data_IF_120521076539
#
_entry.id   IF_120521076539
#
_cell.length_a   1.000
_cell.length_b   1.000
_cell.length_c   1.000
_cell.angle_alpha   90.00
_cell.angle_beta   90.00
_cell.angle_gamma   90.00
#
_symmetry.space_group_name_H-M   'P 1'
#
loop_
_entity.id
_entity.type
_entity.pdbx_description
1 polymer ?
#
# COMPACT_ATOMS: atom_id res chain seq x y z
N UNK A 1 -17.42 -14.23 12.14
CA UNK A 1 -16.48 -13.78 12.81
C UNK A 1 -14.98 -13.91 11.26
N UNK A 2 -14.86 -14.15 11.01
CA UNK A 2 -13.50 -14.63 9.77
C UNK A 2 -13.35 -12.84 9.28
N UNK A 3 -14.38 -12.31 8.74
CA UNK A 3 -14.14 -11.13 8.58
C UNK A 3 -13.77 -10.02 9.53
N UNK A 4 -14.18 -10.12 10.88
CA UNK A 4 -13.19 -9.28 11.81
C UNK A 4 -11.97 -9.62 11.79
N UNK A 5 -11.31 -11.26 11.99
CA UNK A 5 -10.19 -11.49 12.21
C UNK A 5 -9.36 -11.00 10.96
N UNK A 6 -9.90 -11.21 9.74
CA UNK A 6 -9.43 -10.46 8.68
C UNK A 6 -8.98 -8.46 8.83
N UNK A 7 -9.92 -8.22 9.17
CA UNK A 7 -9.87 -6.90 9.31
C UNK A 7 -8.87 -6.33 10.47
N UNK A 8 -8.67 -7.00 11.99
CA UNK A 8 -7.74 -6.94 12.47
C UNK A 8 -6.08 -7.42 12.19
N UNK A 9 -6.03 -8.64 11.34
CA UNK A 9 -5.00 -8.60 10.80
C UNK A 9 -4.30 -7.55 9.74
N UNK A 10 -5.23 -7.11 9.01
CA UNK A 10 -5.05 -6.07 7.79
C UNK A 10 -4.93 -4.74 8.54
N UNK A 11 -5.34 -4.76 10.18
CA UNK A 11 -5.20 -3.57 10.85
C UNK A 11 -3.43 -3.15 11.55
N UNK A 12 -2.97 -4.65 12.05
CA UNK A 12 -1.91 -4.83 12.30
C UNK A 12 -0.70 -5.10 11.17
N UNK A 13 -1.19 -4.99 9.70
CA UNK A 13 0.07 -5.67 8.98
C UNK A 13 -0.04 -4.03 8.46
N UNK A 14 -0.99 -3.00 8.25
CA UNK A 14 -0.81 -1.94 7.50
C UNK A 14 -0.14 -1.04 8.82
N UNK A 15 -0.63 -1.10 9.47
CA UNK A 15 -0.24 -0.28 10.78
C UNK A 15 1.45 -0.28 11.29
N UNK A 16 1.79 -1.84 11.53
CA UNK A 16 2.99 -1.43 11.71
C UNK A 16 4.06 -1.28 10.45
N UNK A 17 3.68 -1.53 8.99
CA UNK A 17 4.02 -1.47 7.80
C UNK A 17 4.06 0.62 7.82
N UNK A 18 3.09 0.99 8.17
CA UNK A 18 3.41 2.38 7.61
C UNK A 18 4.10 3.27 9.08
N UNK A 19 4.48 2.72 10.64
CA UNK A 19 5.29 2.63 11.44
C UNK A 19 6.74 2.68 10.70
N UNK A 20 6.88 1.11 10.65
CA UNK A 20 8.41 0.77 10.48
C UNK A 20 8.99 1.51 9.12
N UNK A 21 8.10 1.68 7.79
CA UNK A 21 8.44 2.36 6.88
C UNK A 21 8.66 3.81 7.12
N UNK A 22 7.69 4.21 7.80
CA UNK A 22 8.17 5.99 7.99
C UNK A 22 8.93 6.14 8.94
N UNK A 23 9.50 5.15 9.78
CA UNK A 23 10.67 5.49 11.01
C UNK A 23 12.04 5.08 10.16
N UNK A 24 11.89 4.33 8.69
CA UNK A 24 12.97 4.07 8.31
C UNK A 24 13.21 5.19 6.92
N UNK A 25 11.86 5.79 6.59
CA UNK A 25 12.26 6.59 5.68
C UNK A 25 12.97 7.84 5.92
N UNK A 26 13.17 7.88 7.56
CA UNK A 26 13.73 9.09 8.21
C UNK A 26 15.72 8.63 8.17
N UNK A 27 16.15 7.52 7.52
CA UNK A 27 17.07 7.25 8.25
C UNK A 27 18.14 6.60 6.61
N UNK A 28 17.20 6.04 6.09
CA UNK A 28 17.05 5.62 4.64
C UNK A 28 16.49 6.67 3.77
N UNK A 29 17.15 6.54 2.28
CA UNK A 29 16.63 7.00 1.28
C UNK A 29 15.31 6.70 0.78
N UNK A 30 14.29 7.77 0.38
CA UNK A 30 12.73 7.17 0.16
C UNK A 30 13.02 6.40 -0.68
N UNK A 31 13.28 6.49 -1.93
CA UNK A 31 13.62 5.45 -3.12
C UNK A 31 14.21 4.52 -2.41
N UNK A 32 15.00 3.83 -1.80
CA UNK A 32 15.15 2.78 -1.12
C UNK A 32 14.00 2.03 -0.52
N UNK A 33 13.72 2.72 0.42
CA UNK A 33 12.12 1.92 1.39
C UNK A 33 11.55 1.84 0.08
N UNK A 34 10.88 2.64 -1.03
CA UNK A 34 9.72 2.35 -1.62
C UNK A 34 10.14 1.20 -2.92
N UNK A 35 11.31 1.53 -3.35
CA UNK A 35 11.28 0.32 -3.98
C UNK A 35 11.66 -1.46 -3.68
N UNK A 36 12.41 -1.29 -2.50
CA UNK A 36 12.05 -2.35 -1.06
C UNK A 36 10.41 -2.63 -1.61
N UNK A 37 9.68 -1.76 -0.94
CA UNK A 37 8.31 -2.27 -0.58
C UNK A 37 7.78 -2.92 -1.90
N UNK A 38 8.12 -2.39 -3.13
CA UNK A 38 7.11 -2.79 -4.72
C UNK A 38 8.04 -3.75 -4.58
N UNK A 39 9.03 -4.21 -4.75
CA UNK A 39 10.01 -5.52 -5.24
C UNK A 39 9.36 -6.98 -4.13
N UNK A 40 9.02 -6.41 -2.81
CA UNK A 40 8.91 -7.26 -1.85
C UNK A 40 7.27 -7.77 -2.26
N UNK A 41 6.77 -6.39 -2.67
CA UNK A 41 5.52 -6.67 -2.79
C UNK A 41 5.17 -7.59 -4.45
N UNK A 42 6.00 -7.45 -4.84
CA UNK A 42 5.71 -8.31 -6.49
C UNK A 42 6.52 -9.59 -6.46
N UNK A 43 7.33 -9.65 -5.70
CA UNK A 43 7.91 -11.23 -5.21
C UNK A 43 7.12 -11.89 -4.77
N UNK A 44 6.49 -11.44 -3.49
CA UNK A 44 4.95 -11.96 -2.95
C UNK A 44 3.75 -12.40 -4.14
N UNK A 45 3.49 -11.31 -4.74
CA UNK A 45 2.53 -11.37 -6.03
C UNK A 45 2.89 -12.88 -6.93
N UNK A 46 4.12 -12.96 -7.17
CA UNK A 46 4.27 -13.52 -8.11
C UNK A 46 4.81 -15.24 -7.87
N UNK A 47 4.96 -15.40 -6.04
CA UNK A 47 5.15 -16.40 -5.35
C UNK A 47 3.42 -16.71 -5.05
N UNK A 48 2.85 -16.31 -4.98
CA UNK A 48 1.23 -16.83 -4.75
C UNK A 48 0.83 -17.31 -6.19
N UNK A 49 1.09 -16.42 -7.15
CA UNK A 49 0.32 -16.66 -8.41
C UNK A 49 0.78 -17.88 -8.84
N UNK A 50 2.40 -18.38 -8.60
CA UNK A 50 3.19 -19.58 -9.10
C UNK A 50 2.51 -20.90 -7.97
N UNK A 51 1.97 -20.63 -7.02
CA UNK A 51 1.52 -21.28 -6.32
C UNK A 51 0.13 -21.54 -6.38
N UNK A 52 -0.70 -21.07 -6.59
CA UNK A 52 -2.36 -21.06 -6.92
C UNK A 52 -2.41 -21.41 -8.58
N UNK A 53 -0.89 -21.67 -9.49
CA UNK A 53 -1.44 -21.31 -10.91
C UNK A 53 -2.51 -20.54 -11.24
N UNK A 54 -2.26 -19.52 -11.18
CA UNK A 54 -3.10 -17.82 -11.60
C UNK A 54 -1.63 -17.85 -12.83
N UNK A 55 -2.41 -18.10 -13.97
CA UNK A 55 -1.74 -16.95 -15.41
C UNK A 55 -2.03 -15.33 -15.41
N UNK A 56 -1.28 -15.51 -16.67
CA UNK A 56 -1.85 -13.90 -16.97
C UNK A 56 -3.19 -13.59 -17.24
N UNK A 57 -3.92 -12.44 -16.26
CA UNK A 57 -5.11 -12.07 -16.35
C UNK A 57 -5.94 -11.48 -17.31
N UNK A 58 -4.97 -11.79 -18.85
CA UNK A 58 -5.73 -11.35 -19.71
C UNK A 58 -5.21 -9.25 -20.14
N UNK A 59 -5.50 -8.79 -21.33
CA UNK A 59 -5.15 -7.45 -21.72
C UNK A 59 -6.84 -6.58 -21.17
N UNK A 60 -7.46 -7.10 -20.75
CA UNK A 60 -8.58 -6.29 -20.30
C UNK A 60 -8.33 -5.19 -19.23
N UNK A 61 -7.32 -6.04 -18.50
CA UNK A 61 -7.27 -5.79 -16.98
C UNK A 61 -5.67 -4.58 -16.94
N UNK A 62 -4.95 -5.12 -18.15
CA UNK A 62 -3.51 -4.46 -18.01
C UNK A 62 -4.03 -3.00 -17.54
N UNK A 63 -4.58 -1.90 -18.41
CA UNK A 63 -4.22 -1.19 -18.39
C UNK A 63 -5.21 -0.11 -17.25
N UNK A 64 -6.24 -1.34 -16.30
CA UNK A 64 -6.25 -0.79 -15.28
C UNK A 64 -5.34 -1.09 -14.29
N UNK A 65 -5.07 -2.10 -14.15
CA UNK A 65 -3.58 -2.38 -13.42
C UNK A 65 -2.51 -1.83 -13.70
N UNK A 66 -2.33 -0.88 -14.78
CA UNK A 66 -1.28 -0.18 -14.94
C UNK A 66 -1.13 1.19 -14.05
N UNK A 67 -2.56 1.51 -14.26
CA UNK A 67 -2.84 2.97 -13.53
C UNK A 67 -2.99 2.62 -12.12
N UNK A 68 -3.89 1.89 -12.10
CA UNK A 68 -3.45 1.17 -10.21
C UNK A 68 -2.03 1.42 -9.67
N UNK A 69 -1.20 0.43 -10.05
CA UNK A 69 0.50 0.37 -9.80
C UNK A 69 0.91 1.98 -9.88
N UNK A 70 0.65 3.26 -10.21
CA UNK A 70 1.34 4.09 -10.48
C UNK A 70 0.64 5.07 -9.80
N UNK A 71 -0.44 4.84 -9.79
CA UNK A 71 -1.03 5.89 -8.69
C UNK A 71 -0.85 5.41 -7.22
N UNK A 72 -1.00 4.13 -6.95
CA UNK A 72 0.15 3.08 -5.24
C UNK A 72 1.34 3.63 -5.42
N UNK A 73 2.29 3.77 -6.40
CA UNK A 73 3.30 4.21 -6.55
C UNK A 73 3.73 5.62 -5.65
N UNK A 74 2.66 6.55 -6.50
CA UNK A 74 2.71 8.29 -6.34
C UNK A 74 2.46 8.15 -4.79
N UNK A 75 0.98 7.58 -4.04
CA UNK A 75 0.31 7.33 -2.66
C UNK A 75 1.65 7.14 -1.66
N UNK A 76 2.25 5.85 -1.97
CA UNK A 76 2.96 5.49 -1.22
C UNK A 76 4.23 6.14 -0.84
N UNK A 77 4.94 7.00 -2.02
CA UNK A 77 5.87 7.69 -2.34
C UNK A 77 5.39 9.14 -1.29
N UNK A 78 4.71 9.66 -1.61
CA UNK A 78 3.83 10.86 -0.98
C UNK A 78 3.73 11.18 0.53
N UNK A 79 2.89 9.69 0.93
CA UNK A 79 3.18 9.16 2.52
C UNK A 79 4.05 9.07 3.18
N UNK A 80 5.29 8.32 2.77
CA UNK A 80 6.62 8.15 3.25
C UNK A 80 6.80 8.89 3.74
N UNK A 81 7.47 9.89 2.16
CA UNK A 81 7.48 11.32 2.46
C UNK A 81 7.03 12.38 3.24
N UNK A 82 5.98 12.45 3.43
CA UNK A 82 5.37 12.67 4.93
C UNK A 82 5.54 12.90 6.10
N UNK A 83 5.19 11.16 6.32
CA UNK A 83 5.82 10.46 7.38
C UNK A 83 7.50 10.90 7.83
N UNK A 84 8.25 10.84 7.09
CA UNK A 84 9.35 11.62 7.01
C UNK A 84 10.00 12.85 7.27
N UNK A 85 9.07 13.48 6.75
CA UNK A 85 8.99 15.40 7.13
C UNK A 85 8.68 15.34 8.36
N UNK A 86 7.05 15.15 8.11
CA UNK A 86 6.25 15.86 9.53
C UNK A 86 6.23 15.03 10.62
N UNK A 87 5.33 15.20 11.32
CA UNK A 87 5.15 14.47 12.82
C UNK A 87 4.13 13.09 12.64
N UNK A 88 4.61 12.01 12.62
CA UNK A 88 3.50 10.86 12.78
C UNK A 88 2.71 11.04 13.04
N UNK A 89 2.57 11.66 14.53
CA UNK A 89 1.38 11.60 14.65
C UNK A 89 0.37 12.46 14.33
N UNK A 90 0.79 13.31 13.23
CA UNK A 90 -0.44 14.35 12.65
C UNK A 90 -1.10 13.48 11.09
N UNK A 91 0.17 12.74 10.37
CA UNK A 91 0.52 12.36 8.80
C UNK A 91 -0.82 10.70 9.10
N UNK A 92 -0.74 10.52 10.31
CA UNK A 92 -1.05 9.33 10.20
C UNK A 92 -2.71 9.37 10.07
N UNK A 93 -3.22 9.84 11.22
CA UNK A 93 -5.33 10.64 11.10
C UNK A 93 -5.09 11.05 9.79
N UNK A 94 -4.19 12.16 9.09
CA UNK A 94 -4.59 11.93 7.76
C UNK A 94 -4.45 11.41 7.00
N UNK A 95 -3.81 10.48 7.04
CA UNK A 95 -3.61 9.52 5.90
C UNK A 95 -4.91 8.37 6.21
N UNK A 96 -5.38 8.20 7.38
CA UNK A 96 -6.07 7.31 7.25
C UNK A 96 -8.08 7.76 6.99
N UNK A 97 -7.86 9.30 6.24
CA UNK A 97 -9.39 9.68 5.94
C UNK A 97 -9.38 9.25 4.31
N UNK A 98 -8.29 8.86 4.33
CA UNK A 98 -8.54 7.94 2.31
C UNK A 98 -9.87 7.30 2.17
N UNK A 99 -10.73 6.63 2.90
CA UNK A 99 -11.51 5.59 3.11
C UNK A 99 -13.10 6.52 2.07
N UNK A 100 -12.51 7.82 2.98
CA UNK A 100 -13.88 8.93 2.35
C UNK A 100 -14.10 8.81 0.96
N UNK A 101 -12.83 8.65 0.44
CA UNK A 101 -12.96 8.52 -1.46
C UNK A 101 -13.48 7.99 -2.27
N UNK A 102 -13.12 5.88 -1.48
CA UNK A 102 -14.29 4.96 -2.20
C UNK A 102 -15.62 5.13 -1.64
N UNK A 103 -15.70 5.69 -0.31
CA UNK A 103 -17.31 5.94 0.15
C UNK A 103 -18.32 6.92 -0.48
N UNK A 104 -17.24 7.69 -1.03
CA UNK A 104 -18.01 8.64 -1.99
C UNK A 104 -18.81 8.45 -3.34
N UNK A 105 -17.58 7.90 -3.99
CA UNK A 105 -17.48 7.10 -5.33
C UNK A 105 -18.75 5.60 -5.38
N UNK A 106 -18.57 5.12 -4.25
CA UNK A 106 -19.65 4.41 -3.83
C UNK A 106 -21.17 4.77 -4.28
N UNK A 107 -21.52 5.91 -3.54
CA UNK A 107 -22.42 6.91 -3.64
C UNK A 107 -23.14 7.94 -4.64
N UNK A 108 -21.98 7.74 -5.35
CA UNK A 108 -22.05 8.21 -6.54
C UNK A 108 -22.86 7.39 -7.98
#
# INVERSE_FOLDING_TARGET
MTAIVLALLASLGWGSADFLGGLRARHLPLRAVVCGMMAGGLALALLLAAVTGSGYPGNGVLLAGVVAGVSSMVAVSTLYKALAIGSMSIVSPISAAYPVVPVVWGLL
#
